data_IF_464567758388
#
_entry.id   IF_464567758388
#
_cell.length_a   1.000
_cell.length_b   1.000
_cell.length_c   1.000
_cell.angle_alpha   90.00
_cell.angle_beta   90.00
_cell.angle_gamma   90.00
#
_symmetry.space_group_name_H-M   'P 1'
#
loop_
_entity.id
_entity.type
_entity.pdbx_description
1 polymer ?
#
# COMPACT_ATOMS: atom_id res chain seq x y z
N UNK A 1 5.04 -6.67 -5.06
CA UNK A 1 5.51 -7.96 -5.89
C UNK A 1 3.99 -8.45 -5.80
N UNK A 2 3.05 -8.27 -6.30
CA UNK A 2 1.67 -8.02 -5.79
C UNK A 2 0.40 -9.45 -6.19
N UNK A 3 0.39 -9.56 -7.56
CA UNK A 3 -0.71 -10.76 -7.92
C UNK A 3 0.21 -12.11 -7.46
N UNK A 4 1.30 -12.56 -7.17
CA UNK A 4 1.81 -13.60 -6.95
C UNK A 4 2.02 -14.08 -5.18
N UNK A 5 1.92 -12.78 -4.54
CA UNK A 5 1.97 -12.55 -3.12
C UNK A 5 0.86 -12.45 -2.62
N UNK A 6 -0.79 -13.22 -3.57
CA UNK A 6 -1.87 -13.93 -2.94
C UNK A 6 -1.37 -14.81 -1.99
N UNK A 7 -0.20 -16.06 -2.03
CA UNK A 7 0.56 -16.62 -0.53
C UNK A 7 0.07 -15.53 0.23
N UNK A 8 1.04 -14.84 0.75
CA UNK A 8 1.01 -13.99 2.03
C UNK A 8 -0.53 -13.61 2.46
N UNK A 9 -1.31 -13.40 1.20
CA UNK A 9 -2.82 -12.74 1.21
C UNK A 9 -3.26 -14.56 2.17
N UNK A 10 -3.30 -14.76 1.36
CA UNK A 10 -3.84 -17.02 0.87
C UNK A 10 -3.59 -17.04 3.13
N UNK A 11 -2.45 -16.88 4.02
CA UNK A 11 -2.13 -17.00 4.31
C UNK A 11 -3.07 -15.97 5.93
N UNK A 12 -3.55 -14.67 5.65
CA UNK A 12 -3.99 -13.92 6.58
C UNK A 12 -5.50 -14.17 6.16
N UNK A 13 -6.05 -15.03 5.13
CA UNK A 13 -7.15 -15.57 4.38
C UNK A 13 -8.06 -14.10 3.54
N UNK A 14 -6.97 -13.47 2.91
CA UNK A 14 -7.64 -12.58 2.15
C UNK A 14 -7.85 -13.29 0.70
N UNK A 15 -7.13 -14.81 0.61
CA UNK A 15 -7.13 -15.34 -0.48
C UNK A 15 -8.86 -15.77 -0.91
N UNK A 16 -9.57 -15.57 -1.89
CA UNK A 16 -11.03 -15.67 -2.46
C UNK A 16 -10.81 -17.27 -2.73
N UNK A 17 -10.21 -18.23 -2.84
CA UNK A 17 -10.51 -20.29 -2.75
C UNK A 17 -10.31 -20.26 -1.30
N UNK A 18 -10.04 -19.63 -0.56
CA UNK A 18 -9.88 -20.16 0.47
C UNK A 18 -11.21 -20.03 1.79
N UNK A 19 -11.61 -18.37 1.33
CA UNK A 19 -12.59 -17.61 2.40
C UNK A 19 -12.51 -17.85 4.12
N UNK A 20 -11.35 -17.52 4.07
CA UNK A 20 -10.64 -17.59 5.79
C UNK A 20 -10.77 -16.31 6.18
N UNK A 21 -10.97 -16.20 7.26
CA UNK A 21 -10.94 -14.79 8.71
C UNK A 21 -12.46 -14.08 8.21
N UNK A 22 -13.41 -14.78 7.64
CA UNK A 22 -14.54 -14.25 7.59
C UNK A 22 -14.66 -13.11 6.49
N UNK A 23 -13.70 -13.23 5.60
CA UNK A 23 -14.01 -12.37 4.40
C UNK A 23 -14.73 -12.65 2.91
N UNK A 24 -14.97 -13.97 3.24
CA UNK A 24 -15.54 -14.76 2.05
C UNK A 24 -15.01 -14.75 0.67
N UNK A 25 -15.39 -15.71 -0.13
CA UNK A 25 -15.11 -15.97 -1.72
C UNK A 25 -14.61 -14.71 -2.54
N UNK A 26 -16.04 -13.74 -2.20
CA UNK A 26 -16.13 -12.12 -3.10
C UNK A 26 -14.85 -11.34 -2.47
N UNK A 27 -13.73 -11.30 -1.19
CA UNK A 27 -13.05 -9.94 -0.95
C UNK A 27 -11.82 -10.45 -1.55
N UNK A 28 -11.47 -11.62 -1.98
CA UNK A 28 -10.03 -12.00 -2.23
C UNK A 28 -9.71 -11.40 -3.83
N UNK A 29 -11.47 -11.05 -4.90
CA UNK A 29 -10.91 -11.05 -5.90
C UNK A 29 -10.98 -9.32 -6.06
N UNK A 30 -10.50 -8.65 -4.91
CA UNK A 30 -10.60 -7.28 -4.86
C UNK A 30 -9.39 -6.18 -4.41
N UNK A 31 -8.20 -7.55 -3.91
CA UNK A 31 -6.81 -7.22 -3.89
C UNK A 31 -5.94 -6.67 -4.95
N UNK A 32 -6.96 -6.71 -6.27
CA UNK A 32 -6.31 -6.09 -7.63
C UNK A 32 -5.09 -5.60 -7.00
N UNK A 33 -4.03 -5.91 -6.87
CA UNK A 33 -2.86 -5.32 -7.27
C UNK A 33 -2.88 -4.76 -9.02
N UNK A 34 -3.75 -3.53 -9.43
CA UNK A 34 -3.28 -3.40 -10.53
C UNK A 34 -2.38 -2.90 -10.78
N UNK A 35 -0.96 -3.43 -11.43
CA UNK A 35 -0.06 -3.12 -11.28
C UNK A 35 -0.66 -2.29 -13.24
N UNK A 36 -0.92 -1.32 -12.96
CA UNK A 36 -0.84 -0.22 -13.78
C UNK A 36 0.34 0.11 -14.03
N UNK A 37 0.92 -0.41 -14.83
CA UNK A 37 2.73 0.23 -15.32
C UNK A 37 2.23 1.52 -15.38
N UNK A 38 2.67 2.91 -14.92
CA UNK A 38 2.19 4.23 -15.48
C UNK A 38 2.80 4.43 -16.64
N UNK A 39 4.00 3.77 -17.40
CA UNK A 39 4.30 3.84 -19.00
C UNK A 39 3.08 2.73 -19.51
N UNK A 40 2.39 3.84 -20.42
CA UNK A 40 1.64 2.27 -21.63
C UNK A 40 2.85 1.15 -21.94
N UNK A 41 3.62 1.60 -22.35
CA UNK A 41 4.67 1.01 -23.48
C UNK A 41 4.72 -0.17 -22.72
N UNK A 42 5.02 -0.32 -21.22
CA UNK A 42 4.92 -1.27 -20.55
C UNK A 42 3.97 -2.09 -19.89
N UNK A 43 2.76 -1.59 -20.22
CA UNK A 43 1.91 -2.27 -19.52
C UNK A 43 0.87 -3.48 -20.05
N UNK A 44 0.71 -4.40 -19.27
CA UNK A 44 0.74 -5.78 -20.04
C UNK A 44 -1.07 -5.57 -19.19
N UNK A 45 -1.67 -6.64 -19.59
CA UNK A 45 -2.86 -6.57 -19.23
C UNK A 45 -3.12 -7.64 -18.13
N UNK A 46 -2.94 -7.30 -16.76
CA UNK A 46 -2.82 -8.28 -15.64
C UNK A 46 -4.03 -9.45 -15.51
N UNK A 47 -3.78 -10.41 -16.06
CA UNK A 47 -4.57 -11.49 -15.04
C UNK A 47 -4.52 -11.39 -13.88
N UNK A 48 -5.57 -11.36 -12.94
CA UNK A 48 -5.72 -11.50 -11.56
C UNK A 48 -4.63 -12.40 -10.56
N UNK A 49 -4.26 -13.60 -11.70
CA UNK A 49 -3.74 -14.32 -11.03
C UNK A 49 -2.00 -14.50 -11.39
N UNK A 50 -2.07 -13.47 -12.47
CA UNK A 50 -0.35 -13.16 -13.18
C UNK A 50 0.05 -11.99 -13.57
N UNK A 51 0.97 -11.52 -12.82
CA UNK A 51 1.39 -9.79 -13.29
C UNK A 51 2.84 -10.03 -14.11
N UNK A 52 2.68 -10.54 -15.50
CA UNK A 52 3.54 -10.32 -16.56
C UNK A 52 4.25 -8.75 -17.14
N UNK A 53 4.15 -7.76 -15.31
CA UNK A 53 5.00 -6.17 -16.10
C UNK A 53 6.46 -6.45 -15.58
N UNK A 54 7.18 -6.03 -16.70
CA UNK A 54 8.15 -5.80 -16.68
C UNK A 54 8.49 -4.73 -15.66
N UNK A 55 9.18 -5.16 -14.54
CA UNK A 55 9.68 -4.59 -13.26
C UNK A 55 11.00 -4.43 -13.24
N UNK A 56 11.74 -3.39 -12.50
CA UNK A 56 11.19 -1.95 -11.67
C UNK A 56 10.54 -0.92 -12.56
N UNK A 57 9.32 -0.65 -12.44
CA UNK A 57 8.73 0.64 -13.01
C UNK A 57 9.20 1.84 -12.21
N UNK A 58 9.24 1.78 -10.96
CA UNK A 58 9.98 2.88 -10.03
C UNK A 58 9.25 4.18 -10.24
N UNK A 59 7.28 4.51 -10.21
CA UNK A 59 6.51 5.46 -10.12
C UNK A 59 6.62 5.50 -9.33
N UNK A 60 6.97 4.69 -7.97
CA UNK A 60 7.10 5.52 -6.51
C UNK A 60 8.49 5.83 -6.30
N UNK A 61 9.31 5.69 -7.07
CA UNK A 61 10.71 5.41 -6.89
C UNK A 61 11.62 4.29 -6.10
N UNK A 62 12.92 4.53 -5.78
CA UNK A 62 13.72 3.43 -5.35
C UNK A 62 13.28 3.13 -4.10
N UNK A 63 13.86 2.21 -3.28
CA UNK A 63 13.57 1.78 -1.55
C UNK A 63 14.73 2.70 -1.55
N UNK A 64 14.44 3.26 -0.34
CA UNK A 64 14.85 4.08 0.65
C UNK A 64 14.62 5.50 0.06
N UNK A 65 13.59 5.65 -0.53
CA UNK A 65 13.13 7.12 -1.23
C UNK A 65 11.57 7.12 -0.77
N UNK A 66 10.69 8.45 -0.40
CA UNK A 66 9.89 8.61 -0.42
C UNK A 66 8.68 9.04 -1.46
N UNK A 67 7.51 8.78 -1.62
CA UNK A 67 6.58 8.88 -1.89
C UNK A 67 5.58 10.15 -1.29
N UNK A 68 5.15 11.57 -2.11
CA UNK A 68 3.83 12.08 -1.67
C UNK A 68 2.95 11.16 -1.14
N UNK A 69 1.96 11.46 -0.30
CA UNK A 69 0.63 10.85 -0.47
C UNK A 69 -0.17 11.44 -0.12
N UNK A 70 -1.99 11.37 -0.39
CA UNK A 70 -2.88 12.07 -0.58
C UNK A 70 -3.95 10.98 -0.13
N UNK A 71 -4.86 11.58 0.92
CA UNK A 71 -6.06 11.02 1.26
C UNK A 71 -7.25 11.04 0.34
N UNK A 72 -8.03 10.05 0.10
CA UNK A 72 -9.26 9.99 -1.35
C UNK A 72 -10.19 10.45 -0.42
N UNK A 73 -10.89 11.38 -0.93
CA UNK A 73 -12.30 11.80 -0.37
C UNK A 73 -11.95 12.01 1.17
N UNK A 74 -12.94 11.66 2.04
CA UNK A 74 -12.96 11.89 3.54
C UNK A 74 -11.30 11.26 4.37
N UNK A 75 -11.05 12.53 4.63
CA UNK A 75 -9.79 11.63 5.91
C UNK A 75 -9.95 10.10 6.27
N UNK A 76 -9.40 9.19 6.17
CA UNK A 76 -9.82 8.11 7.17
C UNK A 76 -8.94 8.15 8.48
N UNK A 77 -9.00 7.65 9.66
CA UNK A 77 -8.50 7.99 10.85
C UNK A 77 -7.07 7.86 11.16
N UNK A 78 -6.99 6.37 10.17
CA UNK A 78 -5.27 6.06 9.80
C UNK A 78 -4.63 7.30 9.16
N UNK A 79 -4.99 8.16 8.96
CA UNK A 79 -4.21 9.16 7.56
C UNK A 79 -3.57 10.62 8.72
N UNK A 80 -4.60 10.34 10.05
CA UNK A 80 -4.03 11.41 11.09
C UNK A 80 -3.16 11.69 11.45
N UNK A 81 -2.44 12.74 10.98
CA UNK A 81 -0.82 13.29 11.81
C UNK A 81 -0.92 15.04 12.64
N UNK A 82 -1.19 14.63 13.61
CA UNK A 82 -1.46 15.96 14.15
C UNK A 82 0.37 17.19 14.05
N UNK A 83 1.32 16.19 13.95
CA UNK A 83 2.28 17.36 13.67
C UNK A 83 2.21 17.86 12.41
N UNK A 84 1.65 17.19 11.10
CA UNK A 84 1.57 17.83 9.53
C UNK A 84 0.69 19.03 9.82
N UNK A 85 1.16 19.43 8.72
CA UNK A 85 0.37 21.06 8.69
C UNK A 85 -1.08 21.12 8.30
N UNK A 86 -1.45 20.11 7.47
CA UNK A 86 -2.43 19.75 7.22
C UNK A 86 -3.21 18.67 8.07
N UNK A 87 -2.25 18.27 9.17
CA UNK A 87 -3.11 16.88 10.17
C UNK A 87 -3.12 15.48 9.68
N UNK A 88 -2.59 15.62 8.40
CA UNK A 88 -2.31 14.34 7.68
C UNK A 88 -1.42 14.12 7.17
N UNK A 89 -1.20 12.43 7.41
CA UNK A 89 -0.65 11.51 6.65
C UNK A 89 0.40 12.33 5.48
N UNK A 90 1.75 12.32 5.01
CA UNK A 90 2.06 13.22 3.66
C UNK A 90 3.17 12.16 2.86
N UNK A 91 3.62 11.71 3.35
CA UNK A 91 4.46 10.25 3.16
C UNK A 91 4.91 9.21 3.32
N UNK A 92 5.02 8.01 2.81
CA UNK A 92 5.50 6.86 2.60
C UNK A 92 6.57 6.51 1.92
N UNK A 93 7.07 5.03 2.16
CA UNK A 93 8.56 4.64 1.40
C UNK A 93 7.90 4.44 0.47
N UNK A 94 8.93 4.95 -0.50
CA UNK A 94 8.51 4.17 -2.23
C UNK A 94 9.38 2.75 -2.28
N UNK A 95 8.66 2.22 -3.13
CA UNK A 95 9.09 0.93 -3.92
C UNK A 95 9.31 0.89 -5.67
N UNK A 96 10.59 0.22 -5.87
CA UNK A 96 10.41 0.01 -7.10
C UNK A 96 9.38 -0.69 -7.93
N UNK A 97 8.89 -1.73 -7.08
CA UNK A 97 8.01 -2.44 -7.85
C UNK A 97 6.57 -2.36 -7.08
N UNK A 98 6.43 -0.83 -6.95
CA UNK A 98 4.99 -0.67 -6.57
C UNK A 98 3.79 -0.67 -7.03
N UNK A 99 2.58 -1.50 -7.16
CA UNK A 99 1.81 -1.90 -7.69
C UNK A 99 0.18 -0.92 -7.28
N UNK A 100 -0.83 -1.09 -7.19
CA UNK A 100 -2.12 -0.38 -6.96
C UNK A 100 -2.65 -1.10 -6.58
N UNK A 101 -3.73 -0.89 -5.52
CA UNK A 101 -4.66 -1.72 -5.21
C UNK A 101 -6.14 -1.05 -5.21
N UNK A 102 -7.43 -1.44 -5.29
CA UNK A 102 -8.48 -1.01 -5.84
C UNK A 102 -9.77 -1.57 -4.46
N UNK A 103 -10.67 -0.99 -4.11
CA UNK A 103 -11.66 -1.57 -3.55
C UNK A 103 -12.21 -2.04 -4.40
N UNK A 104 -13.06 -3.42 -3.36
CA UNK A 104 -14.34 -4.32 -3.70
C UNK A 104 -15.03 -3.59 -4.65
N UNK A 105 -16.14 -4.46 -5.72
CA UNK A 105 -17.01 -3.36 -6.37
C UNK A 105 -17.94 -4.20 -5.40
N UNK A 106 -18.80 -3.23 -5.10
CA UNK A 106 -20.32 -3.38 -4.40
C UNK A 106 -19.74 -4.05 -2.78
N UNK A 107 -18.80 -3.77 -2.61
CA UNK A 107 -18.69 -3.91 -0.78
C UNK A 107 -18.69 -2.41 -0.10
N UNK A 108 -19.40 -2.40 0.44
CA UNK A 108 -20.02 -0.89 1.13
C UNK A 108 -18.97 -0.46 2.38
N UNK A 109 -18.52 -1.64 2.63
CA UNK A 109 -17.07 -1.55 3.84
C UNK A 109 -15.81 -1.21 3.62
N UNK A 110 -15.53 -1.82 2.02
CA UNK A 110 -14.65 -1.18 1.30
C UNK A 110 -14.24 0.63 0.71
N UNK A 111 -13.39 1.17 1.06
CA UNK A 111 -12.76 2.28 0.46
C UNK A 111 -11.48 2.08 0.22
N UNK A 112 -10.98 2.95 -1.63
CA UNK A 112 -9.63 3.65 -0.98
C UNK A 112 -9.55 4.91 0.06
N UNK A 113 -8.34 4.83 0.27
CA UNK A 113 -8.66 5.91 1.58
C UNK A 113 -7.26 6.84 1.20
N UNK A 114 -6.05 6.29 0.73
CA UNK A 114 -4.96 6.88 0.46
C UNK A 114 -4.33 6.82 -1.52
N UNK A 115 -3.56 7.78 -1.74
CA UNK A 115 -3.37 7.63 -3.10
C UNK A 115 -1.61 8.20 -3.39
N UNK A 116 -1.10 7.53 -4.24
CA UNK A 116 0.07 8.27 -4.55
C UNK A 116 0.11 8.90 -5.82
N UNK A 117 1.23 9.86 -6.55
CA UNK A 117 1.25 10.11 -8.03
C UNK A 117 2.44 9.17 -8.47
N UNK A 118 2.37 8.79 -9.37
CA UNK A 118 3.38 8.36 -10.29
C UNK A 118 4.49 9.86 -10.44
N UNK A 119 5.87 9.06 -10.11
CA UNK A 119 6.99 9.80 -10.52
C UNK A 119 7.18 10.20 -12.20
N UNK A 120 6.49 8.58 -12.88
CA UNK A 120 7.25 8.61 -14.26
C UNK A 120 5.98 9.08 -15.23
N UNK A 121 4.95 9.09 -14.54
CA UNK A 121 3.42 9.88 -15.74
C UNK A 121 3.17 10.88 -14.61
N UNK A 122 2.80 11.01 -13.70
CA UNK A 122 2.06 12.15 -13.21
C UNK A 122 0.48 11.41 -12.62
N UNK A 123 0.55 10.26 -12.85
CA UNK A 123 -0.96 9.64 -12.42
C UNK A 123 -1.29 9.00 -11.35
N UNK A 124 -2.19 9.67 -10.61
CA UNK A 124 -3.01 9.15 -9.34
C UNK A 124 -2.94 7.01 -9.39
N UNK A 125 -2.35 6.78 -8.12
CA UNK A 125 -2.37 5.45 -8.33
C UNK A 125 -2.96 5.18 -6.71
N UNK A 126 -4.10 4.14 -6.44
CA UNK A 126 -4.63 4.07 -4.74
C UNK A 126 -3.45 2.72 -4.03
N UNK A 127 -2.77 3.05 -2.96
CA UNK A 127 -1.80 2.81 -2.38
C UNK A 127 -2.57 2.11 -1.14
N UNK A 128 -3.85 2.43 -1.07
CA UNK A 128 -4.30 1.51 0.31
C UNK A 128 -5.63 2.20 0.27
N UNK A 129 -6.51 0.45 0.77
CA UNK A 129 -8.18 0.44 1.08
C UNK A 129 -8.19 -0.45 2.06
N UNK A 130 -9.17 0.33 2.82
CA UNK A 130 -9.64 0.21 4.11
C UNK A 130 -11.00 -0.29 4.23
N UNK A 131 -10.97 -1.44 4.75
CA UNK A 131 -12.31 -2.05 5.37
C UNK A 131 -12.39 -1.90 6.41
N UNK A 132 -13.74 -1.33 7.01
CA UNK A 132 -14.45 -1.14 7.80
C UNK A 132 -15.12 -1.86 8.40
N UNK A 133 -15.24 -2.40 10.06
CA UNK A 133 -15.60 -3.37 10.77
C UNK A 133 -16.77 -3.50 10.56
N UNK A 134 -17.21 -4.66 10.63
CA UNK A 134 -18.65 -5.37 10.44
C UNK A 134 -19.31 -5.94 10.41
N UNK A 135 -20.54 -6.84 10.49
CA UNK A 135 -20.98 -7.85 11.53
C UNK A 135 -20.01 -8.92 11.12
N UNK A 136 -19.50 -9.59 12.48
CA UNK A 136 -18.40 -10.99 12.10
C UNK A 136 -17.09 -10.81 11.60
N UNK A 137 -16.83 -9.57 10.70
CA UNK A 137 -15.62 -8.96 10.57
C UNK A 137 -14.90 -7.97 11.40
N UNK A 138 -13.88 -7.83 11.47
CA UNK A 138 -12.56 -7.07 12.02
C UNK A 138 -12.12 -6.40 11.07
N UNK A 139 -11.75 -5.15 11.47
CA UNK A 139 -11.25 -3.58 10.20
C UNK A 139 -9.99 -4.42 9.98
N UNK A 140 -10.03 -4.60 8.06
CA UNK A 140 -8.64 -4.68 7.55
C UNK A 140 -8.51 -3.73 6.66
N UNK A 141 -6.91 -3.73 6.42
CA UNK A 141 -6.51 -2.48 5.21
C UNK A 141 -5.56 -3.18 4.18
N UNK A 142 -5.78 -3.16 3.23
CA UNK A 142 -4.67 -3.74 1.52
C UNK A 142 -4.16 -2.70 1.69
N UNK A 143 -2.38 -2.95 1.06
CA UNK A 143 -1.93 -2.00 0.48
C UNK A 143 -1.16 -2.52 -0.75
N UNK A 144 -0.70 -1.63 -1.56
CA UNK A 144 -0.38 -1.31 -2.54
C UNK A 144 0.79 -2.52 -2.92
N UNK A 145 1.78 -2.31 -1.80
CA UNK A 145 2.89 -3.13 -1.48
C UNK A 145 3.23 -3.24 0.25
N UNK A 146 3.89 -3.95 0.50
CA UNK A 146 3.83 -4.49 2.03
C UNK A 146 5.38 -3.77 2.56
N UNK A 147 6.50 -3.07 0.96
CA UNK A 147 7.36 -2.26 1.66
C UNK A 147 7.23 -1.16 2.71
N UNK A 148 5.77 -0.72 2.44
CA UNK A 148 5.64 0.58 3.41
C UNK A 148 5.96 0.13 5.45
N UNK A 149 6.05 -1.04 5.28
CA UNK A 149 6.23 -1.53 6.23
C UNK A 149 7.57 -2.46 6.44
N UNK A 150 8.65 -2.37 5.66
CA UNK A 150 10.26 -3.10 5.80
C UNK A 150 11.15 -2.39 5.80
N UNK A 151 11.79 -2.13 7.50
CA UNK A 151 12.83 -1.65 7.95
C UNK A 151 13.76 -1.47 6.71
N UNK A 152 14.07 -1.55 5.76
CA UNK A 152 14.98 -1.38 5.05
C UNK A 152 14.44 -0.33 3.93
N UNK A 153 13.36 -0.21 3.63
CA UNK A 153 12.30 0.94 2.84
C UNK A 153 12.56 2.58 3.69
N UNK A 154 12.49 1.86 5.15
CA UNK A 154 12.85 3.08 6.44
C UNK A 154 13.94 3.71 6.53
N UNK A 155 15.01 2.97 6.75
CA UNK A 155 16.44 2.88 6.53
C UNK A 155 17.23 1.80 5.83
N UNK A 156 17.89 2.47 4.77
CA UNK A 156 18.82 1.38 3.93
C UNK A 156 19.97 0.87 4.45
N UNK A 157 20.60 1.23 5.51
CA UNK A 157 21.71 1.14 6.72
C UNK A 157 21.16 -0.42 6.97
N UNK A 158 19.32 -0.74 7.61
CA UNK A 158 18.96 -2.23 8.19
C UNK A 158 19.59 -3.21 7.01
N UNK A 159 20.01 -2.94 5.86
CA UNK A 159 20.52 -4.33 4.91
C UNK A 159 19.72 -4.36 4.20
N UNK A 160 19.35 -5.24 2.94
CA UNK A 160 18.53 -5.25 1.75
C UNK A 160 18.91 -6.57 1.42
N UNK A 161 17.57 -7.46 1.24
CA UNK A 161 17.79 -8.65 1.15
C UNK A 161 18.68 -9.43 0.19
N UNK A 162 19.44 -10.10 0.02
CA UNK A 162 20.21 -10.44 -0.86
C UNK A 162 20.08 -10.97 -2.41
N UNK A 163 18.38 -10.44 -2.61
CA UNK A 163 17.54 -10.72 -4.25
C UNK A 163 17.11 -9.12 -4.43
N UNK A 164 17.50 -8.22 -3.90
CA UNK A 164 17.64 -6.86 -4.10
C UNK A 164 18.61 -6.67 -4.70
N UNK A 165 18.89 -6.14 -6.33
CA UNK A 165 19.92 -5.78 -7.15
C UNK A 165 19.63 -4.28 -7.44
N UNK A 166 18.23 -3.11 -6.99
CA UNK A 166 18.30 -2.16 -7.21
C UNK A 166 18.58 -1.03 -6.37
N UNK A 167 19.65 -0.52 -6.65
CA UNK A 167 20.55 0.70 -5.94
C UNK A 167 18.93 1.28 -5.12
N UNK A 168 19.55 1.90 -4.03
CA UNK A 168 18.24 2.48 -3.10
C UNK A 168 19.04 4.00 -3.27
N UNK A 169 17.77 4.66 -3.17
CA UNK A 169 17.72 6.11 -2.74
C UNK A 169 18.28 6.78 -1.37
N UNK A 170 18.56 7.75 -0.59
CA UNK A 170 18.10 8.55 0.25
C UNK A 170 17.31 9.37 1.28
N UNK A 171 16.22 9.06 -0.07
CA UNK A 171 15.06 10.62 0.53
C UNK A 171 14.69 9.97 2.08
N UNK A 172 14.51 9.36 2.33
CA UNK A 172 14.23 8.76 3.92
C UNK A 172 15.16 9.14 4.73
N UNK A 173 15.89 9.12 4.54
CA UNK A 173 17.40 10.02 5.27
C UNK A 173 17.63 11.39 4.86
N UNK A 174 17.52 11.68 4.33
CA UNK A 174 17.79 13.52 3.76
C UNK A 174 16.15 14.21 4.25
N UNK A 175 15.09 13.70 4.45
CA UNK A 175 14.17 14.18 4.96
C UNK A 175 13.47 13.52 5.71
N UNK A 176 13.86 13.79 7.53
CA UNK A 176 13.01 13.41 8.67
C UNK A 176 11.68 13.07 8.38
N UNK A 177 11.01 14.17 8.05
CA UNK A 177 9.36 14.20 8.04
C UNK A 177 9.11 13.08 7.22
N UNK A 178 9.35 12.67 6.43
CA UNK A 178 8.70 11.39 5.67
C UNK A 178 9.01 10.09 6.71
N UNK A 179 10.28 10.07 7.33
CA UNK A 179 10.38 9.08 8.11
C UNK A 179 9.37 8.89 9.57
N UNK A 180 9.01 10.14 9.61
CA UNK A 180 8.27 10.36 11.22
C UNK A 180 6.60 10.27 10.60
N UNK A 181 6.59 10.85 8.86
CA UNK A 181 4.85 10.56 8.56
C UNK A 181 4.61 9.03 8.33
N UNK A 182 5.41 8.52 8.03
CA UNK A 182 5.45 7.03 7.83
C UNK A 182 4.85 6.13 9.31
N UNK A 183 5.93 6.72 10.35
CA UNK A 183 5.73 5.89 11.49
C UNK A 183 4.24 5.95 11.94
N UNK A 184 4.19 7.17 11.86
CA UNK A 184 2.71 7.48 11.77
C UNK A 184 1.06 7.20 11.54
N UNK A 185 1.62 6.88 10.72
CA UNK A 185 0.66 5.97 9.46
C UNK A 185 0.61 4.24 10.18
N UNK A 186 1.64 3.68 10.39
CA UNK A 186 1.80 2.56 10.70
C UNK A 186 1.61 2.20 12.22
N UNK A 187 1.49 3.70 13.21
CA UNK A 187 1.48 3.42 14.77
C UNK A 187 -0.53 3.42 14.66
N UNK A 188 -0.90 4.42 13.61
CA UNK A 188 -2.58 4.55 13.22
C UNK A 188 -3.20 3.47 13.13
N UNK A 189 -2.24 2.67 12.05
CA UNK A 189 -2.97 1.25 11.31
C UNK A 189 -2.80 0.46 12.37
N UNK A 190 -2.06 0.51 13.21
CA UNK A 190 -1.78 -0.78 14.49
C UNK A 190 -3.06 -0.41 15.27
N UNK A 191 -2.99 0.56 15.93
CA UNK A 191 -4.42 1.39 16.89
C UNK A 191 -5.48 1.20 16.21
N UNK A 192 -5.85 1.69 15.06
CA UNK A 192 -6.76 1.16 14.30
C UNK A 192 -7.48 -0.66 14.04
N UNK A 193 -6.71 -1.18 13.58
CA UNK A 193 -6.75 -2.33 13.86
C UNK A 193 -6.95 -3.61 14.90
N UNK A 194 -6.25 -2.60 16.13
CA UNK A 194 -6.52 -3.22 17.43
C UNK A 194 -8.23 -2.70 17.92
N UNK A 195 -8.88 -1.96 17.13
CA UNK A 195 -9.81 -1.16 17.88
C UNK A 195 -9.62 0.05 19.18
N UNK A 196 -8.75 0.91 18.68
CA UNK A 196 -7.85 1.99 19.90
C UNK A 196 -8.04 3.04 19.09
N UNK A 197 -8.29 3.30 17.67
CA UNK A 197 -7.91 4.02 16.86
C UNK A 197 -9.64 5.28 16.96
N UNK A 198 -9.98 5.98 17.40
CA UNK A 198 -11.82 6.41 17.28
C UNK A 198 -11.51 6.78 16.17
N UNK A 199 -12.50 6.73 15.91
CA UNK A 199 -13.79 7.05 14.49
C UNK A 199 -13.48 8.55 13.99
#
# INVERSE_FOLDING_TARGET
CPARSAAPFGHIGLDASRGTLGFGPAAAHHFHARNEDPDPSRRRIDDPYTTDIPWPNDHSRANGDFQQVRAVGAAHPVLRDPLAQDGLVRYLPSHPHEGAVGPPAGDPTARAILEGRSAVTGRSFHLAVAFEPAAGRGPAIAQSTFHHFCDYNWDVAAGAPAFVSEPPGEGMKAFPEALRSTRQYVHNVALWLAGRLPA
#
